data_IF_359708067338
#
_entry.id   IF_359708067338
#
_cell.length_a   1.000
_cell.length_b   1.000
_cell.length_c   1.000
_cell.angle_alpha   90.00
_cell.angle_beta   90.00
_cell.angle_gamma   90.00
#
_symmetry.space_group_name_H-M   'P 1'
#
loop_
_entity.id
_entity.type
_entity.pdbx_description
1 polymer ?
#
# COMPACT_ATOMS: atom_id res chain seq x y z
N UNK A 1 -6.40 14.75 7.49
CA UNK A 1 -5.01 15.02 6.62
C UNK A 1 -3.78 14.25 7.01
N UNK A 2 -3.43 13.34 6.46
CA UNK A 2 -2.48 12.55 7.16
C UNK A 2 -1.41 13.56 6.93
N UNK A 3 -0.73 13.48 8.37
CA UNK A 3 0.27 14.49 8.12
C UNK A 3 1.79 14.49 8.02
N UNK A 4 2.16 13.10 7.41
CA UNK A 4 3.00 12.56 7.24
C UNK A 4 3.78 13.05 5.72
N UNK A 5 5.09 13.50 5.72
CA UNK A 5 5.86 13.57 4.60
C UNK A 5 5.77 12.18 3.59
N UNK A 6 5.32 12.32 2.18
CA UNK A 6 5.18 10.86 1.40
C UNK A 6 6.65 10.88 1.64
N UNK A 7 6.84 9.33 1.39
CA UNK A 7 7.99 8.22 1.16
C UNK A 7 8.59 8.95 0.05
N UNK A 8 9.75 8.98 0.32
CA UNK A 8 10.96 9.06 -0.63
C UNK A 8 11.40 7.48 -0.96
N UNK A 9 11.43 7.44 -1.75
CA UNK A 9 11.87 5.84 -2.58
C UNK A 9 13.23 5.65 -2.46
N UNK A 10 14.66 4.99 -2.16
CA UNK A 10 15.90 4.83 -2.45
C UNK A 10 16.13 4.66 -3.93
N UNK A 11 17.10 5.11 -4.42
CA UNK A 11 17.58 5.19 -5.87
C UNK A 11 17.19 2.90 -5.92
N UNK A 12 17.89 2.60 -5.08
CA UNK A 12 17.88 1.02 -5.44
C UNK A 12 16.52 0.25 -5.88
N UNK A 13 15.44 0.98 -5.23
CA UNK A 13 14.24 0.37 -5.06
C UNK A 13 13.67 1.01 -6.21
N UNK A 14 13.91 2.28 -6.76
CA UNK A 14 13.52 2.96 -7.93
C UNK A 14 14.10 2.20 -9.00
N UNK A 15 15.56 1.95 -8.85
CA UNK A 15 16.18 0.85 -10.76
C UNK A 15 15.45 -0.34 -10.81
N UNK A 16 15.18 -0.71 -9.65
CA UNK A 16 14.20 -2.44 -9.31
C UNK A 16 13.02 -2.46 -9.76
N UNK A 17 12.23 -1.53 -9.72
CA UNK A 17 11.10 -1.21 -10.27
C UNK A 17 11.01 -0.68 -11.83
N UNK A 18 11.98 0.09 -11.82
CA UNK A 18 12.13 0.23 -13.38
C UNK A 18 12.50 -0.72 -14.43
N UNK A 19 13.26 -1.69 -13.59
CA UNK A 19 13.28 -3.00 -14.27
C UNK A 19 12.44 -4.16 -14.57
N UNK A 20 11.66 -4.32 -13.41
CA UNK A 20 10.74 -5.25 -13.13
C UNK A 20 9.46 -4.82 -13.94
N UNK A 21 8.72 -3.57 -14.16
CA UNK A 21 7.91 -2.74 -15.17
C UNK A 21 8.13 -3.30 -16.48
N UNK A 22 9.76 -3.07 -16.94
CA UNK A 22 9.92 -3.55 -18.07
C UNK A 22 9.79 -5.36 -18.10
N UNK A 23 10.40 -5.70 -17.63
CA UNK A 23 10.17 -7.41 -17.89
C UNK A 23 8.68 -8.13 -17.31
N UNK A 24 8.03 -6.90 -16.68
CA UNK A 24 6.64 -7.31 -16.59
C UNK A 24 5.62 -7.46 -17.97
N UNK A 25 6.24 -6.76 -19.04
CA UNK A 25 5.92 -6.81 -20.55
C UNK A 25 6.43 -7.87 -21.43
N UNK A 26 7.37 -8.33 -20.75
CA UNK A 26 7.51 -9.83 -21.82
C UNK A 26 7.58 -11.21 -20.85
N UNK A 27 7.24 -11.14 -19.29
CA UNK A 27 7.20 -12.36 -18.62
C UNK A 27 6.10 -11.86 -18.05
N UNK A 28 5.81 -12.92 -17.04
CA UNK A 28 4.74 -13.21 -15.60
C UNK A 28 6.61 -12.81 -14.90
N UNK A 29 5.75 -11.97 -13.84
CA UNK A 29 6.52 -11.87 -12.50
C UNK A 29 6.54 -12.32 -11.93
N UNK A 30 7.65 -13.11 -10.69
CA UNK A 30 7.63 -13.88 -9.70
C UNK A 30 6.38 -13.21 -8.54
N UNK A 31 6.07 -14.29 -7.46
CA UNK A 31 5.21 -13.57 -6.30
C UNK A 31 6.27 -12.78 -5.50
N UNK A 32 7.22 -12.84 -5.45
CA UNK A 32 8.00 -11.38 -4.53
C UNK A 32 8.34 -10.29 -5.36
N UNK A 33 8.76 -10.42 -6.84
CA UNK A 33 8.66 -9.34 -7.98
C UNK A 33 7.50 -8.49 -7.77
N UNK A 34 6.36 -9.05 -7.81
CA UNK A 34 5.33 -8.54 -7.93
C UNK A 34 5.13 -8.03 -6.18
N UNK A 35 5.60 -8.73 -5.51
CA UNK A 35 4.52 -8.15 -3.90
C UNK A 35 5.87 -6.77 -3.94
N UNK A 36 6.93 -6.51 -4.15
CA UNK A 36 7.46 -5.29 -4.58
C UNK A 36 7.19 -4.53 -5.55
N UNK A 37 6.55 -4.40 -6.35
CA UNK A 37 5.48 -3.35 -7.41
C UNK A 37 4.26 -3.16 -6.93
N UNK A 38 3.34 -4.54 -6.18
CA UNK A 38 2.03 -4.01 -5.70
C UNK A 38 2.43 -2.94 -4.35
N UNK A 39 3.50 -3.21 -3.82
CA UNK A 39 3.69 -2.03 -2.18
C UNK A 39 4.09 -0.79 -2.73
N UNK A 40 4.86 -0.60 -4.20
CA UNK A 40 5.37 0.87 -4.80
C UNK A 40 4.40 1.38 -5.43
N UNK A 41 3.45 0.70 -6.14
CA UNK A 41 2.13 1.19 -6.46
C UNK A 41 1.03 1.55 -5.12
N UNK A 42 1.01 0.90 -4.55
CA UNK A 42 -0.13 1.10 -3.45
C UNK A 42 0.30 2.80 -2.60
N UNK A 43 1.76 2.58 -2.38
CA UNK A 43 2.10 3.80 -1.61
C UNK A 43 1.62 5.61 -1.55
N UNK A 44 1.85 5.35 -3.11
CA UNK A 44 1.14 6.81 -3.54
C UNK A 44 -0.17 7.15 -3.28
N UNK A 45 -0.97 5.86 -3.19
CA UNK A 45 -2.71 5.93 -3.15
C UNK A 45 -3.10 5.77 -1.55
N UNK A 46 -2.26 5.61 -0.72
CA UNK A 46 -1.95 5.79 0.66
C UNK A 46 -1.46 6.84 1.18
N UNK A 47 -0.93 7.94 0.52
CA UNK A 47 -0.44 9.13 0.95
C UNK A 47 -1.29 9.96 0.60
N UNK A 48 -2.43 9.47 -0.34
CA UNK A 48 -3.37 10.42 -0.93
C UNK A 48 -4.57 11.21 0.14
N UNK A 49 -5.07 12.09 0.00
CA UNK A 49 -5.78 12.59 0.75
C UNK A 49 -6.97 11.62 1.07
N UNK A 50 -7.66 10.35 0.53
CA UNK A 50 -8.64 9.73 0.45
C UNK A 50 -8.20 8.25 0.99
N UNK A 51 -6.33 7.89 0.73
CA UNK A 51 -6.04 7.01 1.51
C UNK A 51 -6.81 5.95 1.27
N UNK A 52 -7.31 4.97 2.49
CA UNK A 52 -7.92 3.80 2.85
C UNK A 52 -9.34 4.07 1.88
N UNK A 53 -9.81 4.72 2.30
CA UNK A 53 -11.00 4.74 1.36
C UNK A 53 -10.07 4.77 -0.47
N UNK A 54 -9.85 5.86 -1.05
CA UNK A 54 -9.07 5.97 -2.21
C UNK A 54 -8.38 3.95 -2.69
N UNK A 55 -7.74 3.33 -1.57
CA UNK A 55 -7.34 2.49 -2.13
C UNK A 55 -8.56 1.17 -2.32
N UNK A 56 -9.30 1.37 -1.51
CA UNK A 56 -10.36 0.41 -1.53
C UNK A 56 -11.17 0.82 -2.70
N UNK A 57 -11.90 2.09 -3.16
CA UNK A 57 -12.52 2.46 -4.51
C UNK A 57 -11.65 2.23 -5.48
N UNK A 58 -10.04 2.37 -5.53
CA UNK A 58 -9.14 1.66 -6.64
C UNK A 58 -9.92 0.23 -6.80
N UNK A 59 -9.46 0.25 -8.70
CA UNK A 59 -9.39 -1.32 -9.45
C UNK A 59 -8.30 -2.10 -9.14
N UNK A 60 -7.70 -2.37 -7.97
CA UNK A 60 -6.62 -2.85 -7.94
C UNK A 60 -6.83 -4.30 -6.94
N UNK A 61 -6.02 -5.65 -7.53
CA UNK A 61 -6.40 -6.82 -6.60
C UNK A 61 -6.13 -6.10 -5.12
N UNK A 62 -7.55 -5.89 -4.34
CA UNK A 62 -7.27 -5.67 -2.76
C UNK A 62 -6.79 -6.51 -2.08
N UNK A 63 -6.99 -8.22 -2.43
CA UNK A 63 -6.28 -9.30 -1.67
C UNK A 63 -5.15 -9.74 -2.19
N UNK A 64 -5.07 -9.32 -3.22
CA UNK A 64 -3.15 -9.44 -3.42
C UNK A 64 -2.30 -8.50 -3.10
N UNK A 65 -3.08 -7.58 -2.95
CA UNK A 65 -2.05 -5.98 -2.76
C UNK A 65 -1.32 -6.33 -1.08
N UNK A 66 -2.73 -6.67 -0.20
CA UNK A 66 -2.83 -7.03 0.99
C UNK A 66 -1.83 -8.30 1.41
N UNK A 67 -1.81 -9.23 0.49
CA UNK A 67 -1.02 -10.48 0.62
C UNK A 67 0.82 -10.32 0.32
N UNK A 68 1.28 -9.06 -0.52
CA UNK A 68 2.01 -8.69 -0.93
C UNK A 68 2.85 -7.37 0.56
N UNK A 69 2.26 -6.66 1.04
CA UNK A 69 2.35 -6.13 2.56
C UNK A 69 2.53 -7.08 3.54
N UNK A 70 1.57 -8.14 3.44
CA UNK A 70 2.01 -9.55 4.74
C UNK A 70 3.59 -10.02 4.22
N UNK A 71 3.85 -10.63 3.02
CA UNK A 71 4.84 -11.19 2.31
C UNK A 71 6.20 -10.51 2.40
N UNK A 72 6.12 -9.22 2.35
CA UNK A 72 7.27 -8.35 2.57
C UNK A 72 7.32 -7.88 4.61
N UNK A 73 6.12 -8.20 5.72
CA UNK A 73 6.63 -7.95 6.58
C UNK A 73 5.64 -6.48 7.06
N UNK A 74 5.17 -5.90 6.33
CA UNK A 74 4.51 -4.57 6.91
C UNK A 74 3.21 -4.72 7.60
N UNK A 75 3.24 -5.97 8.46
CA UNK A 75 2.29 -6.60 9.38
C UNK A 75 1.37 -4.90 10.05
N UNK A 76 2.19 -4.04 10.17
CA UNK A 76 1.68 -2.66 10.76
C UNK A 76 0.46 -2.21 9.65
N UNK A 77 0.87 -1.97 8.53
CA UNK A 77 0.00 -2.02 7.63
C UNK A 77 -1.37 -2.94 6.98
N UNK A 78 -0.91 -4.41 7.42
CA UNK A 78 -1.82 -5.30 7.02
C UNK A 78 -3.29 -4.92 8.02
N UNK A 79 -2.98 -4.41 9.12
CA UNK A 79 -3.70 -4.75 10.23
C UNK A 79 -5.06 -3.24 9.21
N UNK A 80 -4.51 -2.25 9.09
CA UNK A 80 -5.65 -1.02 8.83
C UNK A 80 -6.08 -1.03 7.25
N UNK A 81 -5.29 -1.48 6.57
CA UNK A 81 -5.82 -2.36 5.41
C UNK A 81 -7.68 -3.08 5.49
N UNK A 82 -7.14 -4.37 6.49
CA UNK A 82 -8.00 -5.15 6.26
C UNK A 82 -9.41 -4.40 7.55
N UNK A 83 -9.19 -3.77 8.11
CA UNK A 83 -10.22 -3.35 8.93
C UNK A 83 -11.16 -1.99 8.15
N UNK A 84 -9.83 -1.71 6.88
CA UNK A 84 -10.86 -0.34 6.24
C UNK A 84 -11.83 -1.23 5.17
N UNK A 85 -11.61 -2.62 5.42
CA UNK A 85 -12.52 -3.19 3.99
C UNK A 85 -14.08 -2.76 3.71
N UNK A 86 -14.56 -2.61 4.93
CA UNK A 86 -16.00 -2.04 4.65
C UNK A 86 -16.25 -0.98 3.46
N UNK A 87 -15.26 -0.05 3.31
CA UNK A 87 -15.09 0.66 2.51
C UNK A 87 -15.44 0.55 0.82
N UNK A 88 -14.94 -0.58 0.59
CA UNK A 88 -15.46 -1.06 -0.94
C UNK A 88 -16.67 -1.56 -1.11
N UNK A 89 -17.16 -1.09 -0.15
CA UNK A 89 -18.66 -1.55 -0.10
C UNK A 89 -20.19 0.14 0.04
N UNK A 90 -18.51 1.19 -0.11
CA UNK A 90 -19.41 2.32 0.00
C UNK A 90 -19.77 3.38 -1.03
N UNK A 91 -20.16 4.53 -1.11
CA UNK A 91 -20.32 5.63 -2.21
C UNK A 91 -18.59 6.05 -2.85
N UNK A 92 -18.90 5.94 -4.08
CA UNK A 92 -17.53 6.73 -4.70
C UNK A 92 -17.11 7.88 -3.69
N UNK A 93 -17.73 8.43 -3.47
CA UNK A 93 -17.51 9.66 -2.99
C UNK A 93 -17.43 9.93 -1.21
N UNK A 94 -15.94 10.06 -0.69
CA UNK A 94 -15.93 9.94 0.47
C UNK A 94 -17.04 10.99 1.45
N UNK A 95 -17.17 11.99 1.07
CA UNK A 95 -18.14 12.64 1.27
C UNK A 95 -19.44 12.64 1.65
N UNK A 96 -19.98 11.29 1.11
CA UNK A 96 -21.36 11.03 1.54
C UNK A 96 -20.92 9.83 2.68
N UNK A 97 -20.10 9.77 3.33
CA UNK A 97 -20.21 8.91 4.68
C UNK A 97 -20.49 9.61 5.59
N UNK A 98 -21.48 8.86 6.83
CA UNK A 98 -21.85 9.41 7.78
C UNK A 98 -20.73 9.56 8.21
N UNK A 99 -21.03 10.69 9.59
CA UNK A 99 -20.09 11.43 10.65
C UNK A 99 -19.32 10.05 11.31
N UNK A 100 -20.10 9.22 12.14
CA UNK A 100 -20.08 7.80 12.13
C UNK A 100 -18.54 7.43 11.54
N UNK A 101 -18.89 6.93 10.17
CA UNK A 101 -18.01 6.51 9.49
C UNK A 101 -16.66 6.97 9.10
N UNK A 102 -16.88 8.18 8.90
CA UNK A 102 -15.88 9.20 9.40
C UNK A 102 -15.05 9.28 9.92
N UNK A 103 -15.47 9.19 11.60
CA UNK A 103 -14.91 8.74 12.76
C UNK A 103 -13.89 7.63 12.67
N UNK A 104 -14.65 6.41 12.56
CA UNK A 104 -14.24 5.33 12.21
C UNK A 104 -13.00 4.91 11.35
N UNK A 105 -13.14 5.52 9.94
CA UNK A 105 -12.24 5.53 9.18
C UNK A 105 -10.67 6.44 9.60
N UNK A 106 -10.83 7.39 10.19
CA UNK A 106 -10.30 8.29 10.81
C UNK A 106 -9.51 7.29 11.89
N UNK A 107 -9.87 6.92 12.82
CA UNK A 107 -9.15 5.87 14.03
C UNK A 107 -8.33 5.15 13.43
N UNK A 108 -8.90 4.53 12.72
CA UNK A 108 -7.88 3.11 11.43
C UNK A 108 -7.10 4.34 10.27
N UNK A 109 -7.30 4.87 9.92
CA UNK A 109 -6.13 5.87 9.73
C UNK A 109 -4.90 6.24 10.52
N UNK A 110 -4.73 6.29 11.69
CA UNK A 110 -4.23 7.11 12.46
C UNK A 110 -3.17 6.15 12.57
N UNK A 111 -3.28 4.33 12.65
CA UNK A 111 -2.47 3.78 12.98
C UNK A 111 -1.49 3.45 11.33
N UNK A 112 -1.90 4.39 10.12
CA UNK A 112 -0.49 4.01 8.87
C UNK A 112 0.27 4.68 9.15
N UNK A 113 0.89 5.90 9.84
CA UNK A 113 1.92 6.32 10.07
C UNK A 113 3.02 5.54 9.99
N UNK A 114 3.18 4.95 11.49
CA UNK A 114 3.89 4.10 11.95
C UNK A 114 4.52 2.66 11.04
N UNK A 115 3.18 2.53 10.39
CA UNK A 115 3.57 1.29 9.37
C UNK A 115 4.16 1.72 8.02
N UNK A 116 3.73 3.03 7.48
CA UNK A 116 5.05 3.66 6.83
C UNK A 116 6.08 4.41 7.12
N UNK A 117 6.50 4.63 7.84
CA UNK A 117 7.68 4.78 8.91
C UNK A 117 8.84 3.45 8.30
N UNK A 118 7.97 2.32 9.03
CA UNK A 118 8.93 1.51 8.68
C UNK A 118 9.09 0.33 7.58
N UNK A 119 7.73 0.68 6.42
CA UNK A 119 7.69 0.55 5.08
C UNK A 119 9.30 0.76 4.04
N UNK A 120 10.13 1.36 3.68
CA UNK A 120 11.21 1.38 3.02
C UNK A 120 12.23 0.53 4.07
N UNK A 121 12.80 0.13 5.40
CA UNK A 121 13.56 -0.62 5.57
C UNK A 121 13.46 -1.81 5.49
N UNK A 122 12.09 -2.19 5.64
CA UNK A 122 11.15 -3.73 5.66
C UNK A 122 11.51 -3.86 3.96
N UNK A 123 10.87 -3.30 2.91
CA UNK A 123 11.47 -3.97 1.94
C UNK A 123 12.58 -3.83 1.18
N UNK A 124 13.64 -2.92 1.73
CA UNK A 124 15.00 -3.02 1.68
C UNK A 124 15.29 -4.33 1.40
N UNK A 125 15.28 -4.80 2.94
CA UNK A 125 15.70 -5.56 3.70
C UNK A 125 14.79 -7.48 3.01
N UNK A 126 13.34 -6.92 2.44
CA UNK A 126 12.71 -7.56 1.84
C UNK A 126 13.64 -8.02 0.00
N UNK A 127 13.99 -6.80 -0.47
CA UNK A 127 15.00 -7.24 -1.96
C UNK A 127 16.05 -7.71 -1.66
N UNK A 128 17.00 -7.46 -0.88
CA UNK A 128 18.33 -7.98 0.10
C UNK A 128 18.15 -9.51 0.08
N UNK A 129 17.00 -10.20 1.12
CA UNK A 129 16.90 -11.57 1.33
C UNK A 129 16.15 -12.35 0.14
N UNK A 130 15.88 -11.38 -0.66
CA UNK A 130 14.72 -12.46 -1.57
C UNK A 130 15.19 -12.54 -3.32
N UNK A 131 15.53 -11.40 -3.91
CA UNK A 131 15.73 -10.96 -4.91
C UNK A 131 17.38 -10.65 -4.97
N UNK A 132 17.85 -10.83 -4.26
CA UNK A 132 19.89 -10.42 -4.09
C UNK A 132 20.25 -11.48 -4.54
#
# INVERSE_FOLDING_TARGET
MLSQEPIEWPDEIEVLVDRLEKEAAERDLSREERAVMDVYETVPVLESEDCLHEFWQSGVDHQRVINSFDLVGAATLVDPLNASRWCETRSEDRNDYTETESEYLATIEEELPAGMDELVDLLLEFIEEELG
#
